data_IF_523153009278
#
_entry.id   IF_523153009278
#
_cell.length_a   1.000
_cell.length_b   1.000
_cell.length_c   1.000
_cell.angle_alpha   90.00
_cell.angle_beta   90.00
_cell.angle_gamma   90.00
#
_symmetry.space_group_name_H-M   'P 1'
#
loop_
_entity.id
_entity.type
_entity.pdbx_description
1 polymer ?
#
# COMPACT_ATOMS: atom_id res chain seq x y z
N UNK A 1 -29.48 -11.79 -54.81
CA UNK A 1 -28.99 -10.82 -53.51
C UNK A 1 -28.75 -11.34 -52.19
N UNK A 2 -28.07 -12.67 -52.40
CA UNK A 2 -27.97 -12.90 -51.01
C UNK A 2 -26.70 -13.45 -50.86
N UNK A 3 -25.85 -13.04 -52.06
CA UNK A 3 -23.95 -13.62 -51.89
C UNK A 3 -22.81 -12.26 -51.37
N UNK A 4 -23.62 -11.00 -51.65
CA UNK A 4 -23.40 -10.14 -51.18
C UNK A 4 -23.24 -9.76 -49.47
N UNK A 5 -23.99 -10.14 -48.97
CA UNK A 5 -24.61 -10.37 -47.47
C UNK A 5 -23.33 -11.05 -46.78
N UNK A 6 -23.02 -12.13 -47.17
CA UNK A 6 -22.23 -12.97 -46.76
C UNK A 6 -20.32 -12.60 -46.85
N UNK A 7 -20.34 -12.25 -47.85
CA UNK A 7 -18.64 -11.19 -47.50
C UNK A 7 -19.20 -10.18 -46.80
N UNK A 8 -19.70 -9.17 -46.37
CA UNK A 8 -19.97 -8.24 -45.28
C UNK A 8 -19.57 -8.56 -44.40
N UNK A 9 -20.07 -9.80 -44.20
CA UNK A 9 -20.10 -10.73 -42.82
C UNK A 9 -18.93 -10.91 -42.33
N UNK A 10 -18.45 -11.71 -43.27
CA UNK A 10 -16.70 -12.63 -43.20
C UNK A 10 -16.08 -11.27 -43.00
N UNK A 11 -15.91 -10.35 -43.72
CA UNK A 11 -14.82 -8.80 -43.70
C UNK A 11 -15.30 -8.61 -42.60
N UNK A 12 -16.15 -8.23 -41.90
CA UNK A 12 -16.65 -7.75 -40.55
C UNK A 12 -16.24 -9.19 -39.41
N UNK A 13 -16.22 -10.13 -39.84
CA UNK A 13 -15.64 -11.01 -38.65
C UNK A 13 -14.00 -11.04 -38.88
N UNK A 14 -13.26 -10.95 -39.69
CA UNK A 14 -12.35 -11.17 -39.93
C UNK A 14 -11.55 -9.59 -39.64
N UNK A 15 -12.65 -8.28 -39.67
CA UNK A 15 -11.91 -6.98 -39.13
C UNK A 15 -12.25 -7.09 -37.16
N UNK A 16 -13.13 -7.69 -37.10
CA UNK A 16 -13.14 -7.75 -35.49
C UNK A 16 -11.99 -8.54 -34.90
N UNK A 17 -11.50 -9.75 -35.71
CA UNK A 17 -10.83 -10.83 -34.82
C UNK A 17 -9.80 -10.14 -35.11
N UNK A 18 -9.00 -9.39 -35.80
CA UNK A 18 -7.97 -8.47 -36.16
C UNK A 18 -7.99 -7.77 -35.07
N UNK A 19 -8.92 -6.74 -34.63
CA UNK A 19 -9.23 -6.17 -33.56
C UNK A 19 -9.11 -6.37 -32.52
N UNK A 20 -9.42 -7.63 -31.95
CA UNK A 20 -9.59 -8.63 -31.24
C UNK A 20 -7.76 -8.86 -31.06
N UNK A 21 -7.22 -9.44 -32.20
CA UNK A 21 -5.94 -9.85 -31.97
C UNK A 21 -4.64 -8.58 -31.31
N UNK A 22 -5.22 -7.10 -31.92
CA UNK A 22 -4.24 -6.08 -31.54
C UNK A 22 -4.83 -5.80 -30.72
N UNK A 23 -5.44 -6.13 -29.62
CA UNK A 23 -6.10 -5.41 -28.05
C UNK A 23 -5.43 -6.74 -27.01
N UNK A 24 -5.13 -7.79 -27.51
CA UNK A 24 -4.78 -9.07 -26.75
C UNK A 24 -3.02 -9.28 -26.40
N UNK A 25 -2.21 -7.96 -27.25
CA UNK A 25 -0.80 -8.33 -26.75
C UNK A 25 -0.35 -6.85 -26.46
N UNK A 26 -0.78 -6.65 -25.19
CA UNK A 26 0.25 -5.59 -24.67
C UNK A 26 0.74 -6.26 -23.14
N UNK A 27 1.87 -6.55 -24.13
CA UNK A 27 2.94 -7.39 -23.38
C UNK A 27 3.60 -6.44 -22.54
N UNK A 28 3.51 -6.56 -21.32
CA UNK A 28 4.30 -6.10 -20.01
C UNK A 28 5.94 -6.44 -20.57
N UNK A 29 6.47 -5.66 -20.74
CA UNK A 29 8.17 -5.75 -21.10
C UNK A 29 8.43 -5.70 -19.29
N UNK A 30 8.98 -6.56 -18.45
CA UNK A 30 9.28 -6.54 -17.24
C UNK A 30 10.91 -6.37 -17.03
N UNK A 31 10.99 -5.07 -17.29
CA UNK A 31 12.14 -4.04 -17.07
C UNK A 31 13.26 -4.55 -15.57
N UNK A 32 13.95 -5.66 -15.76
CA UNK A 32 14.77 -6.01 -15.02
C UNK A 32 15.79 -4.50 -14.64
N UNK A 33 15.49 -3.92 -13.69
CA UNK A 33 16.41 -2.46 -13.57
C UNK A 33 17.36 -2.97 -12.56
N UNK A 34 18.65 -3.28 -13.34
CA UNK A 34 20.11 -3.49 -12.92
C UNK A 34 21.02 -2.43 -12.31
N UNK A 35 21.69 -2.02 -11.06
CA UNK A 35 22.78 -1.30 -10.67
C UNK A 35 23.62 -0.78 -12.00
N UNK A 36 23.40 0.58 -12.49
CA UNK A 36 24.43 1.21 -13.27
C UNK A 36 26.18 1.77 -12.58
N UNK A 37 26.91 2.20 -13.60
CA UNK A 37 28.34 2.33 -12.45
C UNK A 37 28.00 3.62 -12.23
N UNK A 38 27.22 4.74 -12.60
CA UNK A 38 27.11 6.11 -11.67
C UNK A 38 26.15 5.73 -10.70
N UNK A 39 25.11 4.99 -10.03
CA UNK A 39 24.48 4.55 -8.88
C UNK A 39 25.73 3.86 -7.99
N UNK A 40 26.39 2.98 -8.68
CA UNK A 40 27.19 2.46 -7.29
C UNK A 40 28.23 3.51 -7.00
N UNK A 41 29.02 4.11 -7.66
CA UNK A 41 29.67 5.18 -7.31
C UNK A 41 28.72 5.88 -5.95
N UNK A 42 27.91 6.22 -6.00
CA UNK A 42 27.10 7.13 -5.09
C UNK A 42 26.72 5.53 -3.78
N UNK A 43 27.57 4.61 -3.86
CA UNK A 43 27.23 3.72 -3.14
C UNK A 43 25.44 3.37 -2.47
N UNK A 44 24.38 3.25 -3.41
CA UNK A 44 23.07 3.21 -2.34
C UNK A 44 22.62 1.94 -1.51
N UNK A 45 23.66 1.64 -1.62
CA UNK A 45 23.78 0.17 -0.11
C UNK A 45 23.63 0.81 1.03
N UNK A 46 22.72 0.32 1.93
CA UNK A 46 22.42 0.70 2.99
C UNK A 46 23.43 -0.58 3.83
N UNK A 47 23.84 -0.37 5.44
CA UNK A 47 24.39 -1.19 6.49
C UNK A 47 25.14 -1.78 5.73
N UNK A 48 26.10 -1.22 5.03
CA UNK A 48 28.07 -2.20 5.22
C UNK A 48 27.57 -2.60 3.80
N UNK A 49 26.41 -2.65 2.59
CA UNK A 49 26.38 -3.48 1.65
C UNK A 49 27.09 -3.09 0.81
N UNK A 50 27.74 -3.62 0.00
CA UNK A 50 28.71 -3.47 -1.50
C UNK A 50 27.83 -3.32 -2.83
N UNK A 51 28.16 -2.28 -3.51
CA UNK A 51 27.40 -2.20 -5.03
C UNK A 51 28.17 -2.70 -5.29
N UNK A 52 27.57 -3.33 -6.90
CA UNK A 52 28.60 -4.21 -8.06
C UNK A 52 27.45 -3.43 -8.85
N UNK A 53 28.27 -2.52 -9.98
CA UNK A 53 27.01 -2.55 -11.22
C UNK A 53 26.92 -3.98 -12.26
N UNK A 54 26.14 -3.82 -12.50
CA UNK A 54 25.18 -4.73 -13.16
C UNK A 54 24.35 -5.65 -12.83
N UNK A 55 24.94 -6.02 -11.55
CA UNK A 55 23.82 -6.45 -10.30
C UNK A 55 22.29 -5.89 -10.25
N UNK A 56 21.48 -6.68 -10.00
CA UNK A 56 20.16 -6.31 -9.48
C UNK A 56 19.82 -5.64 -8.60
N UNK A 57 20.42 -5.78 -7.13
CA UNK A 57 20.77 -4.94 -6.15
C UNK A 57 21.98 -5.53 -5.33
N UNK A 58 22.04 -5.12 -4.38
CA UNK A 58 23.29 -4.79 -3.44
C UNK A 58 23.75 -6.47 -2.89
N UNK A 59 24.76 -6.54 -2.62
CA UNK A 59 24.82 -7.45 -1.88
C UNK A 59 25.71 -7.14 -0.63
N UNK A 60 24.50 -7.88 0.73
CA UNK A 60 24.31 -7.48 1.92
C UNK A 60 24.87 -8.18 3.06
N UNK A 61 25.38 -7.62 4.21
CA UNK A 61 25.90 -8.22 4.95
C UNK A 61 25.31 -9.02 5.77
N UNK A 62 26.01 -9.96 6.76
CA UNK A 62 24.69 -10.42 7.53
C UNK A 62 23.86 -9.71 8.13
N UNK A 63 22.67 -10.35 8.30
CA UNK A 63 21.50 -9.65 9.10
C UNK A 63 20.85 -9.09 8.36
N UNK A 64 21.13 -8.93 6.91
CA UNK A 64 20.58 -7.56 6.00
C UNK A 64 20.23 -8.15 4.86
N UNK A 65 19.09 -7.48 4.10
CA UNK A 65 18.47 -8.05 2.69
C UNK A 65 17.82 -6.64 2.09
N UNK A 66 17.08 -7.49 0.59
CA UNK A 66 16.41 -6.42 -0.30
C UNK A 66 17.57 -5.36 -0.87
N UNK A 67 17.19 -4.87 -1.99
CA UNK A 67 17.89 -4.67 -2.76
C UNK A 67 19.05 -3.56 -2.36
N UNK A 68 18.48 -2.28 -1.23
CA UNK A 68 19.51 -1.88 -1.05
C UNK A 68 19.93 -1.97 0.34
N UNK A 69 19.46 -3.51 0.57
CA UNK A 69 19.92 -3.45 2.23
C UNK A 69 19.34 -2.98 3.43
N UNK A 70 18.51 -2.68 3.10
CA UNK A 70 17.82 -2.11 4.03
C UNK A 70 16.67 -2.43 4.60
N UNK A 71 16.30 -4.00 4.95
CA UNK A 71 15.57 -4.99 5.39
C UNK A 71 16.44 -5.98 6.10
N UNK A 72 15.82 -6.05 7.33
CA UNK A 72 16.43 -7.59 8.20
C UNK A 72 16.36 -8.90 7.39
N UNK A 73 17.38 -9.40 7.47
CA UNK A 73 17.26 -10.95 6.81
C UNK A 73 16.47 -11.80 7.57
N UNK A 74 15.16 -12.22 7.13
CA UNK A 74 13.50 -13.10 8.01
C UNK A 74 12.80 -13.18 6.97
N UNK A 75 12.40 -14.33 7.38
CA UNK A 75 10.44 -14.77 6.56
C UNK A 75 9.68 -13.69 6.94
N UNK A 76 8.79 -13.99 5.76
CA UNK A 76 7.90 -12.98 6.20
C UNK A 76 6.56 -13.64 5.94
N UNK A 77 6.48 -14.64 5.41
CA UNK A 77 5.13 -15.58 5.35
C UNK A 77 5.74 -16.73 6.54
N UNK A 78 4.78 -17.07 7.63
CA UNK A 78 5.30 -18.27 7.76
C UNK A 78 4.70 -19.01 7.60
N UNK A 79 4.37 -19.61 6.07
CA UNK A 79 4.71 -20.94 4.95
C UNK A 79 6.27 -20.78 4.77
N UNK A 80 6.88 -19.84 4.45
CA UNK A 80 8.52 -20.13 4.01
C UNK A 80 9.05 -21.37 4.43
N UNK A 81 9.10 -21.88 5.37
CA UNK A 81 10.16 -23.03 5.82
C UNK A 81 8.97 -24.72 5.08
N UNK A 82 8.02 -24.53 4.93
CA UNK A 82 7.38 -25.48 4.19
C UNK A 82 6.92 -25.53 2.92
N UNK A 83 7.30 -24.23 2.48
CA UNK A 83 7.62 -24.21 0.93
C UNK A 83 9.18 -24.56 0.81
N UNK A 84 9.58 -23.91 1.34
CA UNK A 84 10.96 -24.36 1.17
C UNK A 84 11.44 -26.40 0.86
N UNK A 85 10.89 -26.59 2.37
CA UNK A 85 10.53 -27.96 1.73
C UNK A 85 10.20 -28.71 0.71
N UNK A 86 8.83 -28.28 0.10
CA UNK A 86 8.31 -28.74 -0.94
C UNK A 86 8.98 -28.05 -2.17
N UNK A 87 10.06 -27.48 -2.39
CA UNK A 87 11.29 -27.07 -3.01
C UNK A 87 11.12 -25.80 -4.19
N UNK A 88 10.39 -25.04 -3.64
CA UNK A 88 9.45 -23.92 -3.69
C UNK A 88 10.44 -23.32 -4.49
N UNK A 89 11.19 -22.90 -3.61
CA UNK A 89 12.52 -21.77 -3.41
C UNK A 89 13.02 -21.82 -5.11
N UNK A 90 13.89 -23.25 -5.80
CA UNK A 90 14.07 -23.30 -6.89
C UNK A 90 13.30 -24.07 -7.81
N UNK A 91 12.58 -24.33 -7.50
CA UNK A 91 11.36 -24.83 -8.58
C UNK A 91 10.93 -23.96 -9.50
N UNK A 92 10.76 -22.58 -9.32
CA UNK A 92 10.01 -21.79 -10.15
C UNK A 92 10.63 -20.25 -9.84
N UNK A 93 11.54 -20.50 -9.88
CA UNK A 93 12.64 -19.17 -9.26
C UNK A 93 12.65 -18.69 -10.97
N UNK A 94 12.80 -19.33 -12.07
CA UNK A 94 12.54 -18.58 -13.33
C UNK A 94 11.61 -18.26 -13.61
N UNK A 95 10.84 -18.21 -13.08
CA UNK A 95 9.27 -17.55 -13.16
C UNK A 95 8.82 -16.86 -12.19
N UNK A 96 9.25 -16.54 -10.97
CA UNK A 96 8.88 -15.78 -10.11
C UNK A 96 10.02 -15.43 -8.91
N UNK A 97 10.19 -14.15 -8.57
CA UNK A 97 11.10 -13.95 -7.36
C UNK A 97 10.65 -13.97 -6.23
N UNK A 98 8.96 -14.09 -6.14
CA UNK A 98 8.62 -14.34 -5.03
C UNK A 98 9.30 -14.66 -3.23
N UNK A 99 9.56 -16.35 -3.55
CA UNK A 99 10.16 -16.96 -2.28
C UNK A 99 11.97 -16.34 -2.31
N UNK A 100 12.79 -15.67 -3.25
CA UNK A 100 14.04 -14.95 -2.65
C UNK A 100 13.86 -13.47 -2.12
N UNK A 101 12.74 -12.77 -2.19
CA UNK A 101 12.20 -11.85 -1.72
C UNK A 101 11.29 -12.20 -0.23
N UNK A 102 10.51 -12.71 -0.25
CA UNK A 102 9.54 -13.40 1.05
C UNK A 102 10.36 -14.47 1.87
N UNK A 103 10.68 -15.18 1.81
CA UNK A 103 11.83 -16.31 2.26
C UNK A 103 12.60 -16.50 2.52
N UNK A 104 13.85 -15.24 2.64
CA UNK A 104 15.21 -15.34 2.43
C UNK A 104 15.84 -16.23 3.46
N UNK A 105 15.40 -16.36 4.75
CA UNK A 105 16.08 -17.22 5.36
C UNK A 105 15.81 -18.83 5.08
N UNK A 106 14.75 -19.58 4.67
CA UNK A 106 14.56 -20.74 4.08
C UNK A 106 14.82 -21.32 2.66
N UNK A 107 14.70 -19.91 2.27
CA UNK A 107 15.70 -20.06 0.84
C UNK A 107 16.93 -19.71 1.00
N UNK A 108 17.78 -19.95 1.72
CA UNK A 108 18.88 -19.54 2.13
C UNK A 108 19.62 -18.77 1.33
N UNK A 109 18.79 -17.20 1.26
CA UNK A 109 19.17 -15.74 0.05
C UNK A 109 19.90 -15.05 1.08
N UNK A 110 19.52 -15.10 2.69
CA UNK A 110 20.57 -14.37 3.90
C UNK A 110 20.55 -15.30 4.79
N UNK A 111 21.30 -15.04 5.44
CA UNK A 111 21.93 -15.06 6.72
C UNK A 111 21.07 -14.28 7.86
N UNK A 112 20.33 -14.68 8.94
CA UNK A 112 20.07 -14.12 10.37
C UNK A 112 20.73 -14.01 11.19
N UNK A 113 21.15 -12.94 11.54
CA UNK A 113 21.96 -12.17 12.71
C UNK A 113 21.56 -12.46 13.77
N UNK A 114 21.61 -13.27 15.13
CA UNK A 114 20.59 -14.22 15.83
C UNK A 114 21.11 -13.20 17.15
N UNK A 115 21.92 -11.54 17.36
CA UNK A 115 21.89 -10.91 18.45
C UNK A 115 21.01 -9.97 17.96
N UNK A 116 20.11 -10.03 17.26
CA UNK A 116 19.26 -9.26 16.64
C UNK A 116 17.96 -9.88 16.86
N UNK A 117 17.09 -9.31 17.86
CA UNK A 117 15.72 -9.74 18.14
C UNK A 117 14.50 -8.82 17.46
N UNK A 118 14.14 -9.26 15.97
CA UNK A 118 13.43 -8.87 15.60
C UNK A 118 11.96 -8.85 15.84
N UNK A 119 11.11 -8.18 15.00
CA UNK A 119 9.80 -8.07 15.80
C UNK A 119 8.44 -9.02 14.86
N UNK A 120 7.62 -9.42 15.61
CA UNK A 120 6.96 -10.88 15.12
C UNK A 120 6.58 -10.09 14.39
N UNK A 121 5.56 -9.27 13.84
CA UNK A 121 4.97 -8.86 12.34
C UNK A 121 6.06 -8.11 11.59
N UNK A 122 6.83 -8.19 10.33
CA UNK A 122 7.45 -7.73 9.19
C UNK A 122 6.61 -6.76 8.49
N UNK A 123 7.15 -5.72 8.21
CA UNK A 123 6.37 -5.06 7.04
C UNK A 123 7.46 -5.85 5.56
N UNK A 124 5.54 -6.12 4.95
CA UNK A 124 5.77 -6.96 3.73
C UNK A 124 6.14 -6.14 2.45
N UNK A 125 7.62 -6.71 1.78
CA UNK A 125 7.90 -6.11 0.69
C UNK A 125 7.22 -4.97 -0.16
N UNK A 126 5.79 -5.82 -0.41
CA UNK A 126 4.80 -5.34 -1.43
C UNK A 126 4.41 -4.34 -0.90
N UNK A 127 4.63 -4.02 0.20
CA UNK A 127 3.68 -2.71 1.27
C UNK A 127 5.35 -1.48 1.68
N UNK A 128 6.55 -1.94 1.09
CA UNK A 128 7.61 -0.45 1.45
C UNK A 128 7.09 0.83 0.93
N UNK A 129 6.28 0.85 -0.49
CA UNK A 129 6.26 2.25 -1.12
C UNK A 129 5.23 3.01 0.09
N UNK A 130 4.47 2.50 0.95
CA UNK A 130 3.67 2.91 1.91
C UNK A 130 4.69 3.03 3.19
N UNK A 131 5.90 2.51 3.41
CA UNK A 131 6.43 2.65 4.94
C UNK A 131 6.56 4.16 5.39
N UNK A 132 6.40 5.01 4.70
CA UNK A 132 6.37 6.56 5.23
C UNK A 132 5.09 6.87 6.01
N UNK A 133 4.34 6.03 5.87
CA UNK A 133 2.78 6.42 6.66
C UNK A 133 3.27 5.25 7.80
N UNK A 134 4.17 4.50 8.35
CA UNK A 134 3.96 3.51 9.48
C UNK A 134 4.31 4.09 10.42
N UNK A 135 3.79 4.04 11.68
CA UNK A 135 3.55 4.66 13.05
C UNK A 135 2.16 4.75 13.70
N UNK A 136 2.42 5.32 14.85
CA UNK A 136 0.70 5.54 15.39
C UNK A 136 1.34 7.36 15.23
N UNK A 137 0.51 8.20 14.88
CA UNK A 137 0.30 9.31 14.42
C UNK A 137 -0.76 9.98 15.70
N UNK A 138 -0.43 11.40 16.38
CA UNK A 138 -1.39 12.61 16.94
C UNK A 138 -1.39 13.46 16.50
N UNK A 139 -2.72 14.30 16.55
CA UNK A 139 -2.97 15.49 16.06
C UNK A 139 -4.11 16.18 16.71
N UNK A 140 -3.95 17.26 17.43
CA UNK A 140 -5.20 18.20 18.30
C UNK A 140 -5.35 19.00 16.85
N UNK A 141 -6.78 18.40 16.61
CA UNK A 141 -7.72 19.53 15.59
C UNK A 141 -8.30 20.81 16.67
N UNK A 142 -8.08 22.06 16.12
CA UNK A 142 -9.01 23.20 16.77
C UNK A 142 -10.31 22.95 16.14
N UNK A 143 -10.61 22.39 14.98
CA UNK A 143 -11.95 22.58 14.22
C UNK A 143 -12.68 21.11 14.45
N UNK A 144 -14.02 20.80 14.84
CA UNK A 144 -14.69 19.31 14.00
C UNK A 144 -14.51 19.12 13.36
N UNK A 145 -13.20 19.72 11.94
CA UNK A 145 -13.22 19.03 10.82
C UNK A 145 -12.16 17.80 10.57
N UNK A 146 -13.48 16.66 10.79
CA UNK A 146 -12.87 15.60 10.64
C UNK A 146 -12.69 14.42 8.83
N UNK A 147 -12.60 13.55 9.21
CA UNK A 147 -13.05 12.32 7.62
C UNK A 147 -13.13 11.36 8.47
N UNK A 148 -13.97 10.33 7.64
CA UNK A 148 -14.96 11.29 6.71
C UNK A 148 -15.44 12.02 7.22
N UNK A 149 -16.72 12.29 8.28
CA UNK A 149 -17.97 12.76 9.46
C UNK A 149 -16.92 13.50 9.99
N UNK A 150 -17.66 14.72 9.90
CA UNK A 150 -17.22 16.04 11.12
C UNK A 150 -17.67 15.63 12.50
N UNK A 151 -16.60 16.34 13.52
CA UNK A 151 -17.25 16.23 15.08
C UNK A 151 -18.09 17.08 15.36
N UNK A 152 -19.08 17.11 15.96
CA UNK A 152 -20.00 18.02 16.35
C UNK A 152 -19.22 18.96 17.28
N UNK A 153 -18.65 18.77 18.05
CA UNK A 153 -17.29 19.44 18.81
C UNK A 153 -16.33 20.22 18.18
N UNK A 154 -16.30 21.66 18.76
CA UNK A 154 -14.78 22.22 17.91
C UNK A 154 -13.56 21.83 18.17
N UNK A 155 -12.65 20.76 18.98
CA UNK A 155 -11.68 20.80 19.44
C UNK A 155 -11.71 19.33 19.67
N UNK A 156 -11.22 18.34 19.10
CA UNK A 156 -11.10 16.89 19.19
C UNK A 156 -9.20 16.19 19.24
N UNK A 157 -9.31 14.96 19.79
CA UNK A 157 -8.00 14.78 19.57
C UNK A 157 -7.83 13.73 18.77
N UNK A 158 -6.64 13.14 17.25
CA UNK A 158 -6.90 12.14 16.78
C UNK A 158 -5.47 11.22 17.12
N UNK A 159 -5.62 10.01 17.11
CA UNK A 159 -4.61 9.01 17.07
C UNK A 159 -4.85 8.18 15.48
N UNK A 160 -3.82 8.04 14.96
CA UNK A 160 -4.25 7.06 13.52
C UNK A 160 -2.76 5.89 13.66
N UNK A 161 -3.18 5.28 13.33
CA UNK A 161 -2.47 3.68 13.50
C UNK A 161 -2.15 3.09 12.30
N UNK A 162 -1.17 3.50 11.67
CA UNK A 162 -0.58 2.21 10.54
C UNK A 162 0.38 1.24 10.95
N UNK A 163 -0.25 0.47 11.14
CA UNK A 163 0.97 -0.65 11.55
C UNK A 163 1.09 -2.18 10.40
N UNK A 164 2.18 -3.07 10.21
CA UNK A 164 2.32 -4.25 9.44
C UNK A 164 0.96 -4.86 9.84
N UNK A 165 0.08 -5.48 9.10
CA UNK A 165 -0.31 -6.97 9.54
C UNK A 165 0.14 -8.50 9.64
N UNK A 166 -0.15 -9.60 10.19
CA UNK A 166 0.16 -10.53 9.66
C UNK A 166 -0.27 -11.05 8.29
N UNK A 167 0.76 -11.75 7.50
CA UNK A 167 0.75 -11.94 6.23
C UNK A 167 -0.07 -13.23 6.55
N UNK A 168 -1.43 -13.25 5.06
CA UNK A 168 -2.39 -14.59 5.28
C UNK A 168 -1.63 -15.20 4.37
N UNK A 169 -1.47 -16.22 4.51
CA UNK A 169 -0.97 -18.13 3.57
C UNK A 169 -1.34 -17.35 1.97
N UNK A 170 -2.53 -17.39 1.90
CA UNK A 170 -2.96 -16.80 0.67
C UNK A 170 -3.83 -15.37 0.56
N UNK A 171 -3.20 -14.34 -0.44
CA UNK A 171 -3.56 -13.07 0.02
C UNK A 171 -2.57 -11.59 0.06
N UNK A 172 -3.20 -10.86 -0.70
CA UNK A 172 -2.00 -9.64 -0.50
C UNK A 172 -1.57 -9.30 0.93
N UNK A 173 -0.54 -8.78 1.24
CA UNK A 173 -0.29 -8.15 2.90
C UNK A 173 -1.32 -6.99 3.13
N UNK A 174 -1.47 -6.36 4.06
CA UNK A 174 -2.25 -5.23 4.50
C UNK A 174 -1.48 -4.46 5.27
N UNK A 175 -1.56 -3.48 5.48
CA UNK A 175 -1.57 -2.44 6.77
C UNK A 175 -2.70 -2.80 7.46
N UNK A 176 -2.79 -2.79 9.04
CA UNK A 176 -4.09 -2.27 9.65
C UNK A 176 -4.00 -1.01 10.17
N UNK A 177 -5.12 -0.43 9.40
CA UNK A 177 -5.02 0.83 9.91
C UNK A 177 -6.17 1.01 11.10
N UNK A 178 -6.30 1.86 11.93
CA UNK A 178 -6.88 2.33 12.90
C UNK A 178 -6.92 3.71 13.43
N UNK A 179 -7.64 4.66 12.99
CA UNK A 179 -8.02 5.98 13.18
C UNK A 179 -9.00 5.87 14.59
N UNK A 180 -8.70 6.48 15.88
CA UNK A 180 -9.40 7.08 17.39
C UNK A 180 -9.51 8.76 17.02
N UNK A 181 -10.92 9.24 17.54
CA UNK A 181 -10.85 11.03 17.55
C UNK A 181 -12.15 10.79 19.07
N UNK A 182 -11.45 11.53 19.84
CA UNK A 182 -11.68 11.79 20.88
C UNK A 182 -12.49 13.40 21.61
N UNK A 183 -13.30 13.21 21.90
CA UNK A 183 -14.06 14.50 22.56
C UNK A 183 -14.78 14.36 23.91
N UNK A 184 -14.25 14.55 24.98
CA UNK A 184 -15.26 14.12 26.31
C UNK A 184 -15.90 12.70 26.05
N UNK A 185 -16.79 12.68 26.02
CA UNK A 185 -17.73 10.94 26.10
C UNK A 185 -18.05 10.38 24.34
N UNK A 186 -17.40 11.31 23.42
CA UNK A 186 -17.71 11.52 22.07
C UNK A 186 -16.24 10.33 21.70
N UNK A 187 -16.39 9.19 21.42
CA UNK A 187 -15.19 8.61 21.57
C UNK A 187 -15.46 7.55 19.60
N UNK A 188 -14.96 8.38 18.60
CA UNK A 188 -15.35 7.59 17.36
C UNK A 188 -13.87 6.53 16.74
N UNK A 189 -14.40 5.62 16.24
CA UNK A 189 -13.02 4.57 15.93
C UNK A 189 -13.45 4.06 14.84
N UNK A 190 -12.29 4.06 13.92
CA UNK A 190 -12.82 3.10 12.48
C UNK A 190 -11.40 2.17 12.37
N UNK A 191 -11.03 0.66 12.17
CA UNK A 191 -10.50 -0.30 11.87
C UNK A 191 -10.64 -0.29 10.27
N UNK A 192 -9.74 -0.48 10.07
CA UNK A 192 -9.21 -0.81 8.56
C UNK A 192 -8.30 -1.52 7.82
N UNK A 193 -8.03 -1.55 6.82
CA UNK A 193 -6.90 -2.38 6.02
C UNK A 193 -6.69 -1.70 4.58
N UNK A 194 -5.18 -1.21 4.73
CA UNK A 194 -4.42 -0.55 3.64
C UNK A 194 -3.87 -1.95 2.48
N UNK A 195 -4.10 -2.11 1.35
CA UNK A 195 -3.45 -2.56 0.36
C UNK A 195 -2.98 -2.15 -0.84
N UNK A 196 -1.80 -2.61 -1.63
CA UNK A 196 -1.21 -2.30 -2.45
C UNK A 196 -1.72 -3.24 -3.55
N UNK A 197 -1.97 -2.72 -4.97
CA UNK A 197 -2.13 -3.60 -6.19
C UNK A 197 -0.38 -3.69 -6.83
N UNK A 198 -0.05 -4.91 -6.54
CA UNK A 198 1.40 -5.51 -7.61
C UNK A 198 1.43 -5.17 -8.44
N UNK A 199 2.56 -4.51 -9.30
CA UNK A 199 2.72 -4.58 -10.66
C UNK A 199 2.01 -3.35 -11.45
N UNK A 200 1.49 -2.49 -10.42
CA UNK A 200 0.52 -1.10 -10.87
C UNK A 200 1.63 0.05 -11.41
N UNK A 201 1.23 1.10 -12.32
CA UNK A 201 1.94 1.88 -12.51
C UNK A 201 1.12 3.18 -13.07
N UNK A 202 0.69 4.24 -12.63
CA UNK A 202 1.27 4.49 -10.52
C UNK A 202 0.99 3.30 -10.11
N UNK A 203 1.31 3.60 -8.91
CA UNK A 203 1.30 1.85 -7.80
C UNK A 203 -0.16 2.36 -7.37
N UNK A 204 -1.42 1.32 -7.07
CA UNK A 204 -2.71 1.48 -7.05
C UNK A 204 -2.81 0.97 -5.62
N UNK A 205 -3.35 1.64 -4.89
CA UNK A 205 -4.12 1.52 -3.16
C UNK A 205 -5.01 1.21 -2.80
N UNK A 206 -5.71 0.24 -2.03
CA UNK A 206 -6.91 0.44 -1.45
C UNK A 206 -7.34 0.66 0.40
N UNK A 207 -7.83 1.18 0.56
CA UNK A 207 -8.64 1.57 2.06
C UNK A 207 -10.02 1.02 2.18
N UNK A 208 -9.93 -0.19 2.66
CA UNK A 208 -11.06 -0.66 3.49
C UNK A 208 -11.72 -0.27 4.71
N UNK A 209 -12.43 0.56 5.59
CA UNK A 209 -12.38 0.93 6.66
C UNK A 209 -13.64 0.91 7.41
N UNK A 210 -13.84 0.91 8.30
CA UNK A 210 -15.41 0.30 9.14
C UNK A 210 -15.27 0.97 10.26
N UNK A 211 -16.15 1.90 10.84
CA UNK A 211 -15.97 2.62 11.92
C UNK A 211 -17.69 2.43 12.84
N UNK A 212 -17.37 2.15 14.20
CA UNK A 212 -18.28 2.66 15.39
C UNK A 212 -19.13 3.54 15.03
N UNK A 213 -19.58 4.31 14.51
CA UNK A 213 -20.49 5.69 13.68
C UNK A 213 -21.43 4.18 12.76
N UNK A 214 -20.92 3.38 12.49
CA UNK A 214 -22.24 3.04 11.58
C UNK A 214 -22.02 3.06 9.98
N UNK A 215 -20.51 3.40 9.98
CA UNK A 215 -19.90 3.76 8.50
C UNK A 215 -18.86 2.58 7.67
N UNK A 216 -19.19 2.43 6.63
CA UNK A 216 -18.11 1.17 6.06
C UNK A 216 -18.03 2.06 4.60
N UNK A 217 -16.30 1.82 4.69
CA UNK A 217 -15.90 2.78 3.46
C UNK A 217 -14.63 2.08 2.67
N UNK A 218 -14.77 2.06 1.21
CA UNK A 218 -13.68 1.82 0.39
C UNK A 218 -13.48 2.79 -0.25
N UNK A 219 -12.31 3.33 0.07
CA UNK A 219 -10.81 4.08 -0.78
C UNK A 219 -10.35 3.78 -1.54
N UNK A 220 -10.21 4.05 -2.94
CA UNK A 220 -9.22 3.67 -3.82
C UNK A 220 -8.10 5.19 -4.54
N UNK A 221 -7.27 4.49 -4.91
CA UNK A 221 -6.09 5.80 -5.45
C UNK A 221 -4.96 5.47 -5.63
N UNK A 222 -3.85 5.94 -5.68
CA UNK A 222 -2.79 6.07 -6.04
C UNK A 222 -1.62 6.56 -5.45
N UNK A 223 -0.26 5.89 -5.85
CA UNK A 223 0.84 6.51 -4.84
C UNK A 223 1.89 7.11 -6.02
N UNK A 224 1.98 8.15 -5.63
CA UNK A 224 2.46 9.22 -6.24
C UNK A 224 3.54 10.14 -5.57
N UNK A 225 4.55 10.27 -6.01
CA UNK A 225 5.87 11.38 -5.23
C UNK A 225 5.73 10.95 -3.91
N UNK A 226 5.50 9.81 -3.66
CA UNK A 226 6.13 9.48 -1.93
C UNK A 226 4.31 10.22 -0.80
N UNK A 227 3.32 10.04 -1.72
CA UNK A 227 2.30 10.81 -1.37
C UNK A 227 0.99 9.68 -1.85
N UNK A 228 0.38 9.01 -0.97
CA UNK A 228 -0.50 8.11 -1.25
C UNK A 228 -2.29 9.26 -1.12
N UNK A 229 -2.42 8.95 -2.57
CA UNK A 229 -4.25 9.64 -2.62
C UNK A 229 -4.99 8.73 -2.58
N UNK A 230 -6.25 8.83 -1.83
CA UNK A 230 -6.95 7.99 -1.68
C UNK A 230 -8.82 8.77 -1.57
N UNK A 231 -9.50 7.99 -2.94
CA UNK A 231 -10.74 9.04 -3.25
C UNK A 231 -11.89 7.83 -2.69
N UNK A 232 -13.14 8.16 -1.96
CA UNK A 232 -14.29 7.71 -1.67
C UNK A 232 -15.03 6.92 -2.74
N UNK A 233 -14.76 5.46 -2.90
CA UNK A 233 -15.49 4.72 -4.06
C UNK A 233 -16.94 4.37 -4.06
N UNK A 234 -16.96 3.94 -2.51
CA UNK A 234 -18.12 3.28 -1.83
C UNK A 234 -18.09 3.74 -0.85
N UNK A 235 -19.21 4.21 -0.12
CA UNK A 235 -19.63 4.49 1.29
C UNK A 235 -21.38 3.73 1.58
N UNK A 236 -21.14 3.14 2.96
CA UNK A 236 -22.52 2.34 3.24
C UNK A 236 -22.21 2.83 4.53
N UNK A 237 -23.54 3.43 5.02
CA UNK A 237 -24.17 4.40 6.08
C UNK A 237 -25.23 3.75 6.40
N UNK A 238 -24.88 3.72 8.03
CA UNK A 238 -26.53 3.79 8.89
C UNK A 238 -27.63 4.16 8.86
N UNK A 239 -28.68 4.13 8.57
CA UNK A 239 -29.77 5.15 8.43
C UNK A 239 -29.82 6.16 9.49
N UNK A 240 -29.42 5.68 10.51
CA UNK A 240 -29.68 7.16 11.97
C UNK A 240 -28.10 7.77 11.96
N UNK A 241 -27.61 7.50 10.89
CA UNK A 241 -26.69 8.82 10.44
C UNK A 241 -27.04 10.24 10.03
N UNK A 242 -26.32 11.40 10.97
CA UNK A 242 -26.45 12.99 10.57
C UNK A 242 -25.76 13.00 9.38
N UNK A 243 -26.91 13.71 8.37
CA UNK A 243 -26.95 13.36 6.98
C UNK A 243 -25.98 14.79 6.71
N UNK A 244 -25.85 15.95 8.42
CA UNK A 244 -25.24 17.33 7.60
C UNK A 244 -23.69 17.17 8.09
N UNK A 245 -23.07 16.19 8.44
CA UNK A 245 -21.79 15.81 9.00
C UNK A 245 -21.27 14.48 7.78
N UNK A 246 -21.96 13.93 7.01
CA UNK A 246 -21.67 13.45 6.26
C UNK A 246 -21.23 13.49 4.94
N UNK A 247 -20.07 13.86 4.03
CA UNK A 247 -19.90 14.21 2.74
C UNK A 247 -20.96 12.72 1.47
N UNK A 248 -21.03 13.54 0.34
CA UNK A 248 -21.41 12.37 -0.51
C UNK A 248 -19.93 11.70 -1.18
N UNK A 249 -18.99 12.44 -0.68
CA UNK A 249 -17.62 11.99 -1.40
C UNK A 249 -16.34 12.86 -0.77
N UNK A 250 -15.50 12.15 -0.92
CA UNK A 250 -13.93 12.85 -0.62
C UNK A 250 -12.95 12.35 -0.89
N UNK A 251 -12.02 12.89 -0.75
CA UNK A 251 -10.38 12.55 -0.91
C UNK A 251 -9.38 12.82 0.17
N UNK A 252 -9.02 11.86 0.71
CA UNK A 252 -7.43 12.03 1.47
C UNK A 252 -6.57 11.72 0.59
N UNK A 253 -5.14 12.75 1.02
CA UNK A 253 -3.83 12.55 0.74
C UNK A 253 -3.07 12.08 1.64
N UNK A 254 -2.49 11.12 2.46
CA UNK A 254 -1.31 11.30 2.77
C UNK A 254 0.43 11.41 2.53
N UNK A 255 1.24 12.44 3.13
CA UNK A 255 2.52 12.66 2.61
C UNK A 255 3.39 13.10 3.92
N UNK A 256 4.48 12.34 3.64
CA UNK A 256 6.01 12.88 4.87
C UNK A 256 6.25 14.28 4.37
N UNK A 257 6.10 14.79 5.49
CA UNK A 257 6.63 16.38 5.59
C UNK A 257 7.37 16.20 6.86
N UNK A 258 8.71 16.49 6.53
CA UNK A 258 9.85 16.00 7.99
C UNK A 258 9.33 15.14 8.17
N UNK A 259 9.39 15.73 9.50
CA UNK A 259 8.96 14.21 10.82
C UNK A 259 7.63 13.98 10.86
N UNK A 260 6.99 14.91 10.27
CA UNK A 260 4.86 14.71 10.25
C UNK A 260 4.42 14.08 9.70
N UNK A 261 3.24 13.48 9.40
CA UNK A 261 2.18 12.92 8.64
C UNK A 261 1.30 14.33 7.55
N UNK A 262 1.41 14.56 7.07
CA UNK A 262 0.29 15.72 6.46
C UNK A 262 -0.59 14.39 6.02
N UNK A 263 -2.31 14.93 5.85
CA UNK A 263 -3.38 14.52 6.02
C UNK A 263 -4.16 15.59 5.05
N UNK A 264 -4.06 15.70 3.85
CA UNK A 264 -4.78 17.08 3.10
C UNK A 264 -6.19 15.97 2.49
N UNK A 265 -7.66 16.75 2.78
CA UNK A 265 -8.63 16.47 3.01
C UNK A 265 -9.33 17.83 1.95
N UNK A 266 -10.23 16.93 1.25
CA UNK A 266 -11.52 17.79 0.44
C UNK A 266 -12.90 16.78 0.56
N UNK A 267 -13.72 17.52 1.10
CA UNK A 267 -15.04 16.74 0.71
C UNK A 267 -16.03 17.43 0.48
N UNK A 268 -17.05 16.46 -0.09
CA UNK A 268 -18.26 17.18 -1.06
C UNK A 268 -19.69 17.00 0.01
N UNK A 269 -20.19 18.09 0.22
CA UNK A 269 -21.60 17.82 0.91
C UNK A 269 -23.11 17.53 -0.22
N UNK A 270 -24.10 17.63 0.08
CA UNK A 270 -24.75 17.83 -0.79
C UNK A 270 -25.70 19.42 -1.17
N UNK A 271 -24.98 20.39 -0.84
CA UNK A 271 -25.14 21.89 -0.69
C UNK A 271 -24.31 22.05 -1.86
N UNK A 272 -23.40 21.37 -2.26
CA UNK A 272 -22.01 21.44 -3.25
C UNK A 272 -21.06 22.43 -2.37
N UNK A 273 -21.01 22.57 -1.21
CA UNK A 273 -20.20 23.11 -0.53
C UNK A 273 -18.96 22.10 -0.58
N UNK A 274 -18.02 22.10 -0.62
CA UNK A 274 -16.75 21.67 -0.50
C UNK A 274 -15.74 22.29 0.70
N UNK A 275 -15.18 21.50 1.19
CA UNK A 275 -14.63 21.46 2.66
C UNK A 275 -13.40 21.09 2.28
N UNK A 276 -12.08 21.88 2.05
CA UNK A 276 -10.94 21.73 2.26
C UNK A 276 -9.90 22.23 3.49
N UNK A 277 -9.80 20.82 3.95
CA UNK A 277 -8.54 21.30 5.08
C UNK A 277 -7.01 19.95 5.11
N UNK A 278 -6.17 20.81 6.08
CA UNK A 278 -5.41 20.03 6.23
C UNK A 278 -4.58 19.49 7.82
N UNK A 279 -4.47 18.57 8.28
CA UNK A 279 -4.04 18.08 9.55
C UNK A 279 -2.51 17.28 9.03
N UNK A 280 -2.03 17.90 10.49
CA UNK A 280 -0.58 17.58 10.77
C UNK A 280 -0.60 16.47 11.98
N UNK A 281 -0.14 15.43 11.01
CA UNK A 281 0.10 14.50 12.70
C UNK A 281 1.63 14.14 13.53
N UNK A 282 1.74 14.32 14.49
CA UNK A 282 3.26 14.00 15.29
C UNK A 282 3.36 12.99 15.42
N UNK A 283 4.11 12.08 15.26
CA UNK A 283 4.83 11.09 15.77
C UNK A 283 4.87 10.59 17.10
N UNK A 284 4.02 9.46 17.63
CA UNK A 284 4.27 8.65 19.01
C UNK A 284 5.14 7.93 18.73
N UNK A 285 5.09 6.88 18.01
CA UNK A 285 5.91 5.24 17.87
C UNK A 285 6.35 4.95 16.62
N UNK A 286 7.21 4.60 16.36
CA UNK A 286 7.72 3.60 15.42
C UNK A 286 7.60 2.70 15.55
N UNK A 287 6.67 1.71 14.04
CA UNK A 287 6.93 0.16 14.32
C UNK A 287 8.26 0.12 13.40
N UNK A 288 9.01 -0.80 14.26
CA UNK A 288 9.97 -1.46 13.44
C UNK A 288 10.01 -2.47 12.22
N UNK A 289 10.68 -1.91 11.38
CA UNK A 289 10.92 -3.33 10.23
C UNK A 289 12.33 -3.86 9.82
#
# INVERSE_FOLDING_TARGET
>A
MFIIHNLKFLLLYTIISLLIYTYLSEESIVVIKRLSKEQCDRNPCLNGGKCIPGNIGCTCTQGWMGKYCHRRCRNIYKSCDRWAMEEKCEVVRSQTNFFDINCAVSCNTCIPDPSIKLTPIPLAPALEPVQFILGSWYSQASKGLRYPTDMYDGAYEETINFMPAEVPMFGPPSLNVTSMSVVGNDVRISHGFLTLKPNSNPLEGALLSTSNEGLNIVELGTLTNNALTLNITYMQVHPSMDPTILPLGGTRRFKRVGQNLEMTVAKLFNDNKIVQFKKIFKKLKNFPH
#
